data_IF_281070629734
#
_entry.id   IF_281070629734
#
_cell.length_a   1.000
_cell.length_b   1.000
_cell.length_c   1.000
_cell.angle_alpha   90.00
_cell.angle_beta   90.00
_cell.angle_gamma   90.00
#
_symmetry.space_group_name_H-M   'P 1'
#
loop_
_entity.id
_entity.type
_entity.pdbx_description
1 polymer ?
#
# COMPACT_ATOMS: atom_id res chain seq x y z
N UNK A 1 4.14 -7.46 0.58
CA UNK A 1 2.52 -6.82 0.78
C UNK A 1 2.20 -6.32 -0.90
N UNK A 2 1.80 -6.88 -1.49
CA UNK A 2 0.98 -5.89 -2.62
C UNK A 2 -0.01 -4.94 -2.40
N UNK A 3 0.38 -3.80 -2.56
CA UNK A 3 -0.66 -2.19 -2.50
C UNK A 3 -0.78 -1.82 -3.53
N UNK A 4 -2.50 -1.33 -3.27
CA UNK A 4 -2.79 -0.36 -4.31
C UNK A 4 -3.09 0.64 -4.13
N UNK A 5 -2.74 2.11 -4.72
CA UNK A 5 -3.13 3.24 -3.81
C UNK A 5 -3.18 4.45 -4.76
N UNK A 6 -4.48 4.84 -4.45
CA UNK A 6 -5.03 5.76 -5.19
C UNK A 6 -5.15 7.29 -5.08
N UNK A 7 -4.99 8.06 -5.72
CA UNK A 7 -4.52 9.75 -5.64
C UNK A 7 -5.90 10.62 -6.07
N UNK A 8 -6.17 11.32 -5.69
CA UNK A 8 -7.24 11.88 -5.88
C UNK A 8 -6.85 12.73 -7.13
N UNK A 9 -7.58 13.62 -7.75
CA UNK A 9 -7.62 13.82 -9.24
C UNK A 9 -6.30 13.19 -10.13
N UNK A 10 -6.67 11.69 -10.34
CA UNK A 10 -5.80 11.44 -11.00
C UNK A 10 -6.57 9.43 -11.24
N UNK A 11 -6.77 9.43 -13.10
CA UNK A 11 -6.66 7.97 -12.72
C UNK A 11 -5.83 6.91 -12.92
N UNK A 12 -4.42 7.57 -12.47
CA UNK A 12 -3.60 6.19 -12.69
C UNK A 12 -3.64 5.55 -10.87
N UNK A 13 -3.49 4.82 -10.85
CA UNK A 13 -3.25 3.91 -9.85
C UNK A 13 -2.08 3.29 -9.55
N UNK A 14 -1.71 3.32 -8.70
CA UNK A 14 -0.11 3.01 -8.51
C UNK A 14 0.22 2.17 -7.60
N UNK A 15 0.94 1.07 -8.07
CA UNK A 15 1.01 -0.37 -7.09
C UNK A 15 2.45 -0.32 -7.04
N UNK A 16 2.72 -1.01 -5.57
CA UNK A 16 3.71 -1.27 -4.26
C UNK A 16 3.83 -2.38 -3.85
N UNK A 17 4.97 -3.21 -3.73
CA UNK A 17 4.97 -4.52 -2.82
C UNK A 17 5.67 -3.61 -1.92
N UNK A 18 5.02 -3.15 -1.01
CA UNK A 18 5.76 -2.66 0.48
C UNK A 18 6.03 -3.38 1.17
N UNK A 19 7.14 -3.27 1.87
CA UNK A 19 8.22 -3.72 2.75
C UNK A 19 7.25 -3.35 4.33
N UNK A 20 5.84 -3.87 4.47
CA UNK A 20 4.96 -3.55 5.71
C UNK A 20 4.63 -4.52 5.78
N UNK A 21 3.59 -5.43 6.63
CA UNK A 21 2.65 -5.89 7.09
C UNK A 21 1.08 -5.26 7.41
N UNK A 22 0.06 -5.82 7.23
CA UNK A 22 -1.03 -4.82 7.04
C UNK A 22 -1.29 -3.82 8.18
N UNK A 23 -0.49 -4.26 9.43
CA UNK A 23 -1.08 -3.89 11.03
C UNK A 23 -0.16 -2.27 10.74
N UNK A 24 1.11 -2.79 10.49
CA UNK A 24 2.13 -1.21 10.32
C UNK A 24 1.96 -0.43 8.90
N UNK A 25 1.13 -0.89 7.86
CA UNK A 25 0.50 -0.19 7.36
C UNK A 25 -0.73 0.84 7.32
N UNK A 26 -1.97 0.05 7.89
CA UNK A 26 -2.68 0.52 8.48
C UNK A 26 -2.41 1.56 9.54
N UNK A 27 -1.50 1.57 10.01
CA UNK A 27 -0.75 2.82 11.44
C UNK A 27 0.09 3.97 11.05
N UNK A 28 0.38 3.24 9.82
CA UNK A 28 1.24 4.45 8.86
C UNK A 28 -0.03 5.37 8.28
N UNK A 29 -0.56 4.54 7.66
CA UNK A 29 -1.82 5.71 7.16
C UNK A 29 -2.83 6.53 8.17
N UNK A 30 -2.85 5.44 8.95
CA UNK A 30 -3.70 6.41 10.14
C UNK A 30 -3.14 7.90 10.84
N UNK A 31 -1.81 7.44 10.72
CA UNK A 31 -1.49 8.79 11.80
C UNK A 31 -0.93 9.73 10.64
N UNK A 32 -0.43 9.22 9.22
CA UNK A 32 -0.50 10.31 9.00
C UNK A 32 -1.64 11.14 8.15
N UNK A 33 -2.73 10.50 7.92
CA UNK A 33 -3.62 11.22 7.78
C UNK A 33 -4.65 12.34 8.95
N UNK A 34 -4.06 11.83 9.99
CA UNK A 34 -4.34 12.15 11.22
C UNK A 34 -3.63 13.36 11.73
N UNK A 35 -2.24 13.47 11.19
CA UNK A 35 -1.45 14.43 11.38
C UNK A 35 -1.19 15.25 9.97
N UNK A 36 -1.83 15.02 9.14
CA UNK A 36 -1.32 15.72 7.91
C UNK A 36 -0.41 15.73 7.45
N UNK A 37 0.21 14.60 7.53
CA UNK A 37 1.80 14.55 7.22
C UNK A 37 1.68 13.88 5.71
N UNK A 38 2.93 13.71 5.26
CA UNK A 38 3.45 13.05 3.87
C UNK A 38 3.49 11.87 4.98
N UNK A 39 2.95 10.59 3.83
CA UNK A 39 2.99 9.24 3.72
C UNK A 39 4.07 8.59 3.10
N UNK A 40 5.24 8.06 3.68
CA UNK A 40 6.22 7.36 2.76
C UNK A 40 5.84 5.41 3.40
N UNK A 41 5.98 5.04 2.09
CA UNK A 41 5.98 3.59 2.40
C UNK A 41 6.96 2.99 1.54
N UNK A 42 8.05 2.09 2.42
CA UNK A 42 9.07 1.36 1.79
C UNK A 42 8.70 0.71 0.70
N UNK A 43 9.70 -0.22 -0.11
CA UNK A 43 8.79 -1.15 -1.03
C UNK A 43 10.49 -1.87 -0.89
N UNK A 44 10.17 -2.98 -1.29
CA UNK A 44 11.14 -4.48 -0.87
C UNK A 44 12.24 -4.12 -1.99
N UNK A 45 11.86 -3.83 -2.89
CA UNK A 45 13.27 -3.44 -3.98
C UNK A 45 13.58 -2.37 -3.57
N UNK A 46 13.62 -1.56 -2.90
CA UNK A 46 14.64 -0.55 -2.66
C UNK A 46 13.75 0.98 -2.97
N UNK A 47 12.57 0.72 -3.14
CA UNK A 47 12.01 2.06 -3.42
C UNK A 47 11.57 2.49 -2.88
N UNK A 48 10.68 3.98 -2.91
CA UNK A 48 9.63 4.36 -1.66
C UNK A 48 8.80 4.92 -2.29
N UNK A 49 7.52 4.86 -2.28
CA UNK A 49 6.36 5.67 -2.41
C UNK A 49 6.41 6.56 -1.76
N UNK A 50 6.37 8.16 -2.18
CA UNK A 50 6.12 9.11 -0.69
C UNK A 50 5.10 10.37 -1.77
N UNK A 51 3.91 10.48 -0.43
CA UNK A 51 2.69 11.03 -1.18
C UNK A 51 2.06 11.57 0.37
N UNK A 52 1.67 12.72 0.14
CA UNK A 52 0.89 13.78 1.37
C UNK A 52 -0.51 13.06 1.37
N UNK A 53 -0.87 13.34 2.66
CA UNK A 53 -1.85 12.81 2.75
C UNK A 53 -3.42 13.44 2.88
N UNK A 54 -3.03 14.26 2.13
CA UNK A 54 -3.91 14.88 1.74
C UNK A 54 -4.45 14.65 0.04
N UNK A 55 -3.27 14.06 -0.39
CA UNK A 55 -3.59 13.55 -2.35
C UNK A 55 -4.22 11.96 -1.92
N UNK A 56 -4.47 11.82 -0.82
CA UNK A 56 -3.96 9.77 -0.70
C UNK A 56 -5.71 9.89 -0.61
N UNK A 57 -6.28 8.79 -2.14
CA UNK A 57 -7.51 8.96 -1.72
C UNK A 57 -8.26 7.67 -1.35
N UNK A 58 -7.02 6.47 -1.23
CA UNK A 58 -7.55 4.98 -0.66
C UNK A 58 -6.36 4.59 -1.11
N UNK A 59 -5.84 3.13 -0.26
CA UNK A 59 -4.82 2.29 -0.09
C UNK A 59 -5.74 0.95 -0.27
N UNK A 60 -5.63 -0.34 -1.34
CA UNK A 60 -6.14 -1.22 -1.00
C UNK A 60 -5.03 -2.47 -1.18
N UNK A 61 -4.94 -3.01 -0.22
CA UNK A 61 -4.55 -4.27 0.07
C UNK A 61 -4.93 -5.56 -0.85
N UNK A 62 -3.75 -6.03 -1.91
CA UNK A 62 -4.06 -7.20 -2.59
C UNK A 62 -4.24 -8.08 -1.93
N UNK A 63 -4.80 -9.18 -2.81
CA UNK A 63 -5.21 -10.19 -2.05
C UNK A 63 -3.65 -10.90 -2.29
N UNK A 64 -2.86 -11.80 -1.65
CA UNK A 64 -1.71 -12.54 -2.25
C UNK A 64 -2.44 -13.67 -2.89
N UNK A 65 -1.86 -13.88 -4.15
CA UNK A 65 -2.13 -15.59 -4.67
C UNK A 65 -0.80 -16.30 -3.95
N UNK A 66 -1.51 -17.37 -3.44
CA UNK A 66 -0.39 -18.04 -2.33
C UNK A 66 -1.42 -19.36 -3.26
N UNK A 67 -1.33 -19.25 -3.98
CA UNK A 67 -1.88 -20.30 -4.54
C UNK A 67 -2.13 -21.42 -4.30
N UNK A 68 -1.95 -20.83 -3.98
CA UNK A 68 -1.96 -21.79 -4.00
C UNK A 68 -1.98 -22.86 -3.81
N UNK A 69 -1.73 -22.97 -4.40
CA UNK A 69 -1.28 -23.33 -4.53
C UNK A 69 -1.92 -24.34 -4.12
N UNK A 70 -1.44 -24.53 -3.98
CA UNK A 70 -1.68 -25.12 -4.16
C UNK A 70 -2.36 -25.83 -3.64
N UNK A 71 -2.56 -25.92 -3.85
CA UNK A 71 -2.46 -26.51 -3.63
C UNK A 71 -2.92 -27.28 -3.34
N UNK A 72 -2.93 -27.32 -3.84
CA UNK A 72 -3.53 -28.32 -4.00
C UNK A 72 -3.82 -28.79 -4.06
N UNK A 73 -3.69 -28.52 -4.32
CA UNK A 73 -4.14 -29.04 -4.27
C UNK A 73 -4.47 -29.65 -4.51
N UNK A 74 -3.91 -29.94 -4.50
CA UNK A 74 -3.99 -30.11 -4.76
C UNK A 74 -4.40 -30.96 -4.24
#
# INVERSE_FOLDING_TARGET
MDISVGVYHSDVTLTLDVDMNAEELTSAITEALKEQKILKLPGKDGSQLIIPASSLSYVKILKEEQRRVGFGFI
#
